data_IF_990155409482
#
_entry.id   IF_990155409482
#
_cell.length_a   1.000
_cell.length_b   1.000
_cell.length_c   1.000
_cell.angle_alpha   90.00
_cell.angle_beta   90.00
_cell.angle_gamma   90.00
#
_symmetry.space_group_name_H-M   'P 1'
#
loop_
_entity.id
_entity.type
_entity.pdbx_description
1 polymer ?
#
# COMPACT_ATOMS: atom_id res chain seq x y z
N UNK A 1 -25.67 -10.40 11.67
CA UNK A 1 -24.63 -11.44 10.50
C UNK A 1 -24.45 -10.37 9.73
N UNK A 2 -23.02 -10.46 10.13
CA UNK A 2 -22.03 -9.08 8.89
C UNK A 2 -22.40 -9.32 7.60
N UNK A 3 -22.56 -8.68 7.06
CA UNK A 3 -22.31 -8.23 5.23
C UNK A 3 -21.15 -7.58 5.01
N UNK A 4 -20.08 -8.43 5.09
CA UNK A 4 -18.71 -7.61 5.27
C UNK A 4 -18.34 -7.82 3.53
N UNK A 5 -18.71 -8.45 2.71
CA UNK A 5 -18.39 -8.75 1.28
C UNK A 5 -18.92 -7.07 0.87
N UNK A 6 -20.06 -7.21 0.92
CA UNK A 6 -20.92 -5.49 0.17
C UNK A 6 -20.40 -4.41 1.00
N UNK A 7 -19.86 -4.43 2.31
CA UNK A 7 -19.64 -3.47 3.28
C UNK A 7 -18.45 -2.70 2.82
N UNK A 8 -17.47 -3.58 2.42
CA UNK A 8 -15.77 -3.75 2.16
C UNK A 8 -16.06 -2.62 0.52
N UNK A 9 -16.91 -3.38 -0.74
CA UNK A 9 -17.24 -2.70 -1.52
C UNK A 9 -17.56 -1.49 -1.68
N UNK A 10 -18.67 -1.64 -0.78
CA UNK A 10 -18.95 -0.14 -0.77
C UNK A 10 -18.56 0.94 0.00
N UNK A 11 -17.32 1.13 1.00
CA UNK A 11 -16.45 1.48 1.43
C UNK A 11 -15.58 1.81 0.16
N UNK A 12 -14.93 1.29 -0.70
CA UNK A 12 -13.83 1.76 -1.37
C UNK A 12 -13.82 2.20 -2.41
N UNK A 13 -13.14 3.38 -2.30
CA UNK A 13 -13.29 4.49 -3.14
C UNK A 13 -13.07 3.80 -4.78
N UNK A 14 -13.69 4.42 -5.65
CA UNK A 14 -13.62 4.38 -7.46
C UNK A 14 -12.35 5.09 -8.11
N UNK A 15 -11.55 4.30 -8.79
CA UNK A 15 -10.36 4.96 -9.70
C UNK A 15 -11.15 4.84 -11.06
N UNK A 16 -11.36 5.65 -11.99
CA UNK A 16 -12.12 5.88 -12.93
C UNK A 16 -11.04 5.61 -14.02
N UNK A 17 -9.64 5.90 -13.53
CA UNK A 17 -8.57 5.93 -14.94
C UNK A 17 -8.03 4.28 -14.74
N UNK A 18 -8.27 3.51 -14.35
CA UNK A 18 -7.46 2.09 -14.30
C UNK A 18 -8.56 1.22 -14.44
N UNK A 19 -9.79 1.42 -15.81
CA UNK A 19 -10.53 0.26 -15.77
C UNK A 19 -10.27 -1.04 -16.24
N UNK A 20 -10.82 -2.09 -15.77
CA UNK A 20 -10.34 -2.96 -16.54
C UNK A 20 -10.64 -3.49 -17.66
N UNK A 21 -9.84 -4.44 -18.65
CA UNK A 21 -10.15 -4.61 -20.33
C UNK A 21 -9.88 -5.80 -20.83
N UNK A 22 -10.70 -6.58 -21.44
CA UNK A 22 -10.36 -8.49 -21.41
C UNK A 22 -9.61 -8.78 -21.99
N UNK A 23 -8.43 -7.52 -22.30
CA UNK A 23 -7.03 -7.56 -23.35
C UNK A 23 -5.77 -7.88 -21.86
N UNK A 24 -6.51 -7.31 -20.97
CA UNK A 24 -5.52 -7.20 -19.81
C UNK A 24 -4.96 -8.88 -19.20
N UNK A 25 -4.33 -8.70 -18.51
CA UNK A 25 -3.83 -10.12 -18.20
C UNK A 25 -4.65 -10.20 -16.35
N UNK A 26 -4.51 -11.19 -15.84
CA UNK A 26 -5.12 -11.97 -14.75
C UNK A 26 -4.69 -10.80 -13.50
N UNK A 27 -2.79 -10.79 -13.90
CA UNK A 27 -2.85 -9.72 -12.79
C UNK A 27 -2.89 -8.62 -12.91
N UNK A 28 -2.68 -7.82 -14.51
CA UNK A 28 -3.31 -6.61 -14.19
C UNK A 28 -4.51 -5.99 -14.01
N UNK A 29 -5.48 -6.72 -14.12
CA UNK A 29 -7.16 -7.07 -14.01
C UNK A 29 -7.08 -7.06 -12.26
N UNK A 30 -6.62 -8.19 -11.77
CA UNK A 30 -6.61 -7.54 -10.21
C UNK A 30 -6.41 -6.50 -9.72
N UNK A 31 -4.93 -6.06 -10.11
CA UNK A 31 -4.46 -4.49 -9.37
C UNK A 31 -4.99 -3.87 -9.79
N UNK A 32 -5.84 -3.43 -11.17
CA UNK A 32 -6.60 -2.36 -11.86
C UNK A 32 -8.01 -2.25 -10.44
N UNK A 33 -8.24 -3.62 -10.39
CA UNK A 33 -9.87 -3.80 -9.95
C UNK A 33 -9.86 -3.90 -8.07
N UNK A 34 -8.49 -4.73 -7.79
CA UNK A 34 -8.50 -5.03 -6.35
C UNK A 34 -7.36 -3.59 -5.63
N UNK A 35 -5.98 -3.87 -6.10
CA UNK A 35 -5.24 -3.50 -5.24
C UNK A 35 -5.07 -2.04 -5.20
N UNK A 36 -5.37 -1.34 -6.49
CA UNK A 36 -5.47 0.38 -6.54
C UNK A 36 -6.75 1.01 -5.65
N UNK A 37 -7.91 0.58 -5.84
CA UNK A 37 -8.94 1.06 -5.01
C UNK A 37 -8.61 0.68 -3.53
N UNK A 38 -7.92 -0.43 -2.61
CA UNK A 38 -7.68 -1.09 -1.51
C UNK A 38 -6.57 0.02 -0.72
N UNK A 39 -5.74 0.08 -1.79
CA UNK A 39 -4.45 0.96 -1.74
C UNK A 39 -5.14 2.72 -1.43
N UNK A 40 -5.72 3.47 -2.29
CA UNK A 40 -6.51 4.12 -1.97
C UNK A 40 -6.83 4.71 -0.57
N UNK A 41 -7.96 3.42 -0.45
CA UNK A 41 -8.38 3.60 1.09
C UNK A 41 -7.70 3.56 2.29
N UNK A 42 -6.50 3.04 2.65
CA UNK A 42 -5.96 2.52 3.07
C UNK A 42 -4.45 3.51 3.00
N UNK A 43 -4.52 4.51 2.22
CA UNK A 43 -3.42 5.43 2.21
C UNK A 43 -3.19 6.28 3.43
N UNK A 44 -4.19 6.76 4.04
CA UNK A 44 -3.46 7.03 5.23
C UNK A 44 -3.32 6.55 6.36
N UNK A 45 -3.76 4.95 6.41
CA UNK A 45 -2.85 4.05 7.17
C UNK A 45 -1.10 3.89 6.85
N UNK A 46 -1.32 3.83 5.75
CA UNK A 46 0.02 3.71 4.71
C UNK A 46 0.83 4.73 5.44
N UNK A 47 0.43 5.56 4.94
CA UNK A 47 1.07 6.99 5.52
C UNK A 47 1.68 7.15 7.20
N UNK A 48 0.81 6.60 7.98
CA UNK A 48 0.78 6.69 9.25
C UNK A 48 1.80 5.11 9.84
N UNK A 49 1.64 4.37 9.65
CA UNK A 49 2.68 3.13 9.24
C UNK A 49 4.32 3.85 9.27
N UNK A 50 4.14 4.47 7.95
CA UNK A 50 5.43 4.57 7.71
C UNK A 50 6.42 5.52 8.39
N UNK A 51 5.51 6.70 8.89
CA UNK A 51 5.91 7.41 9.63
C UNK A 51 6.31 6.61 11.32
N UNK A 52 5.70 6.02 11.71
CA UNK A 52 5.96 5.20 12.79
C UNK A 52 7.10 4.47 12.34
N UNK A 53 7.62 3.58 11.36
CA UNK A 53 8.66 2.96 10.83
C UNK A 53 9.67 3.84 11.21
N UNK A 54 9.93 4.88 10.59
CA UNK A 54 10.87 5.76 10.29
C UNK A 54 11.52 6.63 12.14
N UNK A 55 10.36 6.27 13.01
CA UNK A 55 10.85 7.19 13.55
C UNK A 55 11.11 5.92 14.84
N UNK A 56 10.80 4.99 14.86
CA UNK A 56 11.05 3.46 15.20
C UNK A 56 12.89 3.35 14.93
N UNK A 57 13.50 4.13 13.82
CA UNK A 57 14.60 3.65 13.11
C UNK A 57 15.51 4.69 13.26
N UNK A 58 14.85 5.21 14.70
CA UNK A 58 15.83 6.55 14.92
C UNK A 58 15.74 8.05 14.13
N UNK A 59 14.74 8.02 13.08
CA UNK A 59 14.10 8.93 12.50
C UNK A 59 15.51 9.46 11.51
N UNK A 60 16.16 8.39 11.33
CA UNK A 60 17.69 8.42 10.38
C UNK A 60 16.46 9.10 8.46
N UNK A 61 15.49 8.41 8.54
CA UNK A 61 14.81 8.97 7.15
C UNK A 61 14.88 10.51 7.34
N UNK A 62 14.75 11.27 8.14
CA UNK A 62 14.01 12.50 8.30
C UNK A 62 15.44 13.79 7.63
N UNK A 63 16.34 13.06 8.25
CA UNK A 63 17.68 13.43 8.06
C UNK A 63 18.42 13.80 6.87
N UNK A 64 17.74 12.21 5.68
CA UNK A 64 18.30 12.37 4.32
C UNK A 64 17.79 13.21 3.31
N UNK A 65 18.39 13.33 2.13
CA UNK A 65 18.40 14.35 1.64
C UNK A 65 17.20 13.55 0.79
N UNK A 66 16.23 14.40 -0.17
CA UNK A 66 15.00 13.80 -0.83
C UNK A 66 15.91 12.54 -2.12
N UNK A 67 16.92 12.83 -2.56
CA UNK A 67 17.78 11.36 -3.41
C UNK A 67 17.50 10.30 -2.71
N UNK A 68 17.88 10.49 -1.13
CA UNK A 68 18.21 9.48 -0.32
C UNK A 68 16.87 8.90 0.16
N UNK A 69 16.10 9.78 0.49
CA UNK A 69 14.73 9.11 1.11
C UNK A 69 13.88 8.17 -0.06
N UNK A 70 14.22 8.45 -1.43
CA UNK A 70 13.47 7.85 -2.28
C UNK A 70 13.71 5.97 -1.88
N UNK A 71 15.20 5.46 -1.99
CA UNK A 71 15.76 4.48 -2.05
C UNK A 71 15.55 3.76 -0.78
N UNK A 72 15.19 4.51 0.21
CA UNK A 72 15.46 4.19 1.65
C UNK A 72 13.66 3.54 1.82
N UNK A 73 12.60 4.17 1.29
CA UNK A 73 11.24 3.67 1.10
C UNK A 73 11.46 2.42 0.52
N UNK A 74 12.02 2.25 -1.22
CA UNK A 74 12.09 1.28 -1.42
C UNK A 74 12.88 -0.16 -0.42
N UNK A 75 13.77 0.27 0.25
CA UNK A 75 14.38 -0.32 0.99
C UNK A 75 13.26 -1.09 2.18
N UNK A 76 12.68 -0.34 2.69
CA UNK A 76 12.01 -0.54 4.18
C UNK A 76 10.91 -1.55 3.64
N UNK A 77 10.33 -1.29 2.20
CA UNK A 77 9.18 -1.98 1.75
C UNK A 77 9.34 -3.32 0.97
N UNK A 78 11.14 -3.69 0.85
CA UNK A 78 11.85 -4.56 0.50
C UNK A 78 12.26 -5.52 0.68
N UNK A 79 13.24 -4.79 1.85
CA UNK A 79 14.20 -5.33 2.87
C UNK A 79 13.70 -5.93 4.44
N UNK A 80 12.97 -4.93 4.64
CA UNK A 80 12.65 -5.37 5.92
C UNK A 80 11.51 -6.60 5.96
N UNK A 81 11.39 -8.00 6.29
CA UNK A 81 10.62 -8.38 6.48
C UNK A 81 9.51 -8.36 7.41
N UNK A 82 9.41 -7.61 8.34
CA UNK A 82 8.56 -7.40 9.41
C UNK A 82 7.71 -6.31 8.99
N UNK A 83 8.23 -5.30 8.50
CA UNK A 83 7.65 -4.20 7.70
C UNK A 83 7.08 -4.35 6.59
N UNK A 84 7.08 -5.18 5.51
CA UNK A 84 6.71 -5.63 4.73
C UNK A 84 5.51 -6.52 5.01
N UNK A 85 5.69 -7.63 5.74
CA UNK A 85 4.51 -8.77 6.12
C UNK A 85 2.98 -7.64 6.58
N UNK A 86 3.51 -6.62 7.61
CA UNK A 86 2.41 -6.06 8.02
C UNK A 86 1.55 -4.85 7.15
N UNK A 87 2.77 -4.57 6.22
CA UNK A 87 2.01 -3.71 5.10
C UNK A 87 0.85 -4.49 4.44
N UNK A 88 1.39 -5.66 3.59
CA UNK A 88 0.63 -6.77 2.97
C UNK A 88 -0.38 -6.98 3.89
N UNK A 89 -0.28 -7.24 5.25
CA UNK A 89 -1.44 -7.51 5.81
C UNK A 89 -2.77 -6.23 5.89
N UNK A 90 -2.14 -5.00 6.00
CA UNK A 90 -3.23 -4.31 5.91
C UNK A 90 -3.88 -4.17 4.47
N UNK A 91 -3.71 -4.68 3.43
CA UNK A 91 -3.94 -4.28 2.50
C UNK A 91 -4.67 -5.89 2.15
N UNK A 92 -3.91 -7.01 2.15
CA UNK A 92 -4.75 -8.58 2.11
C UNK A 92 -6.27 -8.31 3.31
N UNK A 93 -5.97 -7.63 4.42
CA UNK A 93 -7.62 -7.17 5.38
C UNK A 93 -8.09 -6.78 5.04
N UNK A 94 -8.42 -5.99 3.83
CA UNK A 94 -9.66 -5.42 3.14
C UNK A 94 -9.84 -6.04 1.69
N UNK A 95 -9.33 -7.17 1.31
CA UNK A 95 -10.01 -8.09 0.56
C UNK A 95 -11.06 -8.55 0.78
N UNK A 96 -12.31 -8.77 -0.36
CA UNK A 96 -13.56 -9.64 0.06
C UNK A 96 -12.40 -11.19 0.02
N UNK A 97 -13.42 -12.45 0.18
CA UNK A 97 -13.29 -13.55 0.01
C UNK A 97 -12.69 -14.05 -1.46
N UNK A 98 -13.70 -13.19 -2.27
CA UNK A 98 -13.61 -13.84 -3.74
C UNK A 98 -12.18 -13.41 -4.39
N UNK A 99 -11.70 -11.92 -3.60
CA UNK A 99 -10.58 -11.17 -4.23
C UNK A 99 -9.59 -12.06 -3.85
N UNK A 100 -9.62 -12.46 -1.94
CA UNK A 100 -8.35 -13.34 -1.67
C UNK A 100 -8.61 -14.71 -2.83
N UNK A 101 -9.29 -15.26 -2.79
CA UNK A 101 -9.25 -16.62 -3.49
C UNK A 101 -8.71 -16.52 -4.90
N UNK A 102 -8.71 -15.41 -5.58
CA UNK A 102 -8.28 -15.01 -6.81
C UNK A 102 -6.61 -14.68 -6.35
N UNK A 103 -6.38 -14.17 -5.25
CA UNK A 103 -5.01 -13.60 -4.53
C UNK A 103 -3.76 -14.69 -4.76
N UNK A 104 -4.83 -15.88 -4.15
CA UNK A 104 -4.06 -16.91 -3.50
C UNK A 104 -3.28 -17.79 -5.07
N UNK A 105 -3.91 -17.68 -5.92
CA UNK A 105 -3.99 -18.19 -7.19
C UNK A 105 -2.57 -17.89 -7.79
N UNK A 106 -2.11 -16.52 -7.42
CA UNK A 106 -0.86 -15.70 -7.99
C UNK A 106 -0.41 -15.29 -6.98
N UNK A 107 -0.16 -15.75 -5.75
CA UNK A 107 0.42 -14.73 -4.49
C UNK A 107 1.83 -14.05 -4.88
N UNK A 108 2.68 -14.86 -5.28
CA UNK A 108 3.96 -14.25 -5.29
C UNK A 108 4.16 -12.92 -6.42
N UNK A 109 3.48 -12.81 -7.85
CA UNK A 109 3.40 -12.04 -8.69
C UNK A 109 3.00 -11.13 -8.01
N UNK A 110 1.33 -11.18 -7.38
CA UNK A 110 0.70 -10.16 -6.94
C UNK A 110 1.39 -9.39 -5.81
N UNK A 111 1.63 -10.25 -4.78
CA UNK A 111 2.77 -9.62 -3.92
C UNK A 111 3.21 -8.64 -4.66
N UNK A 112 4.59 -8.68 -5.39
CA UNK A 112 5.47 -7.72 -6.33
C UNK A 112 4.61 -6.73 -6.74
N UNK A 113 3.32 -7.08 -7.45
CA UNK A 113 2.95 -5.81 -8.02
C UNK A 113 2.48 -4.94 -6.59
N UNK A 114 1.73 -5.50 -5.58
CA UNK A 114 1.48 -4.77 -4.41
C UNK A 114 2.12 -3.82 -4.03
N UNK A 115 3.92 -4.48 -3.78
CA UNK A 115 4.76 -3.89 -2.93
C UNK A 115 5.22 -2.72 -4.08
N UNK A 116 5.11 -2.91 -5.19
CA UNK A 116 6.16 -1.99 -5.56
C UNK A 116 4.71 -0.75 -5.70
N UNK A 117 3.66 -1.40 -5.94
CA UNK A 117 2.62 0.30 -6.00
C UNK A 117 3.02 1.11 -4.24
N UNK A 118 2.98 0.46 -3.21
CA UNK A 118 2.93 0.95 -2.37
C UNK A 118 4.60 1.72 -2.11
N UNK A 119 5.34 1.09 -2.78
CA UNK A 119 6.74 1.96 -2.53
C UNK A 119 6.47 2.89 -3.44
N UNK A 120 5.76 3.06 -4.67
CA UNK A 120 5.56 4.03 -5.56
C UNK A 120 4.75 5.53 -4.92
N UNK A 121 3.86 4.61 -4.12
CA UNK A 121 2.74 5.80 -3.66
C UNK A 121 3.20 6.14 -2.69
N UNK A 122 4.15 5.97 -1.58
CA UNK A 122 4.66 6.63 -0.28
C UNK A 122 6.14 7.39 -0.84
N UNK A 123 6.21 7.17 -2.64
CA UNK A 123 7.44 7.90 -2.29
C UNK A 123 6.81 9.20 -3.48
N UNK A 124 5.22 9.25 -3.83
CA UNK A 124 4.94 10.40 -4.52
C UNK A 124 4.16 11.22 -3.55
N UNK A 125 4.46 10.62 -2.54
CA UNK A 125 3.46 11.59 -0.41
C UNK A 125 4.74 12.00 0.05
N UNK A 126 5.81 11.73 -0.19
CA UNK A 126 6.99 12.40 0.11
C UNK A 126 6.60 13.79 1.46
N UNK A 127 6.08 14.93 0.83
CA UNK A 127 5.55 15.76 1.56
C UNK A 127 4.47 15.71 3.08
N UNK A 128 3.61 14.37 2.72
CA UNK A 128 2.50 14.15 3.45
C UNK A 128 3.70 14.01 4.63
N UNK A 129 4.83 12.84 4.19
CA UNK A 129 5.47 11.97 5.07
C UNK A 129 6.18 13.25 6.03
N UNK A 130 6.99 14.22 5.81
CA UNK A 130 7.76 14.72 6.37
C UNK A 130 6.50 15.44 7.32
N UNK A 131 5.65 16.32 6.42
CA UNK A 131 4.46 17.20 7.30
C UNK A 131 3.69 15.90 8.79
N UNK A 132 3.32 15.02 8.73
CA UNK A 132 2.90 14.27 9.76
C UNK A 132 3.79 14.39 10.48
N UNK A 133 5.40 14.14 10.30
CA UNK A 133 6.43 13.94 11.48
C UNK A 133 6.49 14.83 12.23
N UNK A 134 6.45 16.25 11.13
CA UNK A 134 6.39 17.49 11.83
C UNK A 134 5.21 17.87 12.93
N UNK A 135 4.25 17.65 12.09
CA UNK A 135 3.18 17.55 13.37
C UNK A 135 3.28 16.90 14.51
N UNK A 136 3.61 15.73 14.73
CA UNK A 136 3.93 15.15 15.34
C UNK A 136 5.11 15.36 16.86
N UNK A 137 5.83 16.62 15.98
CA UNK A 137 6.98 16.87 16.70
C UNK A 137 6.44 18.15 17.65
N UNK A 138 5.49 18.57 17.24
CA UNK A 138 5.20 20.23 18.35
C UNK A 138 3.87 19.16 19.33
#
# INVERSE_FOLDING_TARGET
>A
MNDRHNDLLRIRPEIKKHQTFDTMSDEERFQNATLRPVLKLQNPLLIAAFVNYANKHKGVFYELSLEKRMPYIETAICKDQKFRNAVKGMLIGQFTVDEYALYIQNSSKLNKRMMNLVIVRLQDQMQLLVANHLSKAV
#
